data_IF_478504001305
#
_entry.id   IF_478504001305
#
_cell.length_a   1.000
_cell.length_b   1.000
_cell.length_c   1.000
_cell.angle_alpha   90.00
_cell.angle_beta   90.00
_cell.angle_gamma   90.00
#
_symmetry.space_group_name_H-M   'P 1'
#
loop_
_entity.id
_entity.type
_entity.pdbx_description
1 polymer ?
#
# COMPACT_ATOMS: atom_id res chain seq x y z
N UNK A 1 12.59 3.93 -7.76
CA UNK A 1 11.52 2.55 -8.10
C UNK A 1 11.15 1.93 -6.90
N UNK A 2 10.02 1.23 -7.15
CA UNK A 2 9.55 0.70 -5.95
C UNK A 2 9.96 -0.83 -6.30
N UNK A 3 10.45 -1.26 -4.98
CA UNK A 3 11.09 -2.41 -5.17
C UNK A 3 9.94 -3.94 -5.16
N UNK A 4 10.14 -4.96 -5.60
CA UNK A 4 9.42 -6.33 -5.68
C UNK A 4 10.76 -6.87 -4.96
N UNK A 5 9.72 -7.81 -4.10
CA UNK A 5 10.56 -9.19 -3.05
C UNK A 5 9.47 -10.15 -3.66
N UNK A 6 10.76 -11.34 -3.83
CA UNK A 6 9.57 -12.71 -4.03
C UNK A 6 9.50 -14.06 -3.05
N UNK A 7 8.70 -14.30 -2.58
CA UNK A 7 8.93 -15.35 -1.73
C UNK A 7 9.53 -16.50 -2.34
N UNK A 8 11.13 -17.09 -1.33
CA UNK A 8 11.95 -17.86 -1.97
C UNK A 8 11.84 -19.33 -2.49
N UNK A 9 12.19 -19.58 -3.87
CA UNK A 9 11.93 -20.30 -5.09
C UNK A 9 10.61 -20.13 -5.62
N UNK A 10 9.74 -19.07 -5.84
CA UNK A 10 8.68 -18.45 -6.94
C UNK A 10 9.39 -17.30 -7.60
N UNK A 11 9.38 -18.03 -8.63
CA UNK A 11 9.60 -16.85 -9.63
C UNK A 11 7.93 -16.41 -10.30
N UNK A 12 8.16 -14.64 -10.80
CA UNK A 12 6.81 -14.23 -10.79
C UNK A 12 6.32 -14.94 -12.57
N UNK A 13 5.44 -15.29 -12.77
CA UNK A 13 4.92 -15.26 -14.03
C UNK A 13 4.07 -13.64 -14.84
N UNK A 14 4.47 -13.81 -16.50
CA UNK A 14 4.06 -12.69 -16.69
C UNK A 14 3.02 -11.99 -15.77
N UNK A 15 1.64 -12.75 -15.54
CA UNK A 15 0.56 -11.98 -15.46
C UNK A 15 1.09 -11.40 -13.35
N UNK A 16 1.39 -11.76 -13.09
CA UNK A 16 1.86 -11.37 -11.63
C UNK A 16 2.95 -10.62 -12.01
N UNK A 17 4.02 -10.31 -12.94
CA UNK A 17 4.46 -9.29 -13.21
C UNK A 17 4.16 -8.01 -13.86
N UNK A 18 3.16 -8.18 -14.86
CA UNK A 18 1.90 -7.43 -15.08
C UNK A 18 1.60 -6.60 -13.58
N UNK A 19 1.49 -7.52 -12.94
CA UNK A 19 0.38 -7.21 -11.83
C UNK A 19 1.22 -5.84 -10.70
N UNK A 20 2.27 -6.52 -10.74
CA UNK A 20 3.55 -5.82 -9.88
C UNK A 20 3.26 -4.24 -10.46
N UNK A 21 3.21 -4.10 -11.41
CA UNK A 21 3.82 -3.21 -12.62
C UNK A 21 2.43 -2.22 -12.37
N UNK A 22 1.48 -2.20 -12.57
CA UNK A 22 0.07 -1.86 -11.92
C UNK A 22 0.10 -1.03 -10.61
N UNK A 23 0.13 -2.58 -9.95
CA UNK A 23 0.42 -1.67 -8.31
C UNK A 23 1.67 -1.02 -8.25
N UNK A 24 2.28 -1.08 -8.34
CA UNK A 24 3.75 -0.37 -8.34
C UNK A 24 2.91 1.60 -8.69
N UNK A 25 2.18 1.37 -9.87
CA UNK A 25 1.65 2.68 -10.31
C UNK A 25 1.09 3.30 -9.21
N UNK A 26 -0.45 2.12 -8.55
CA UNK A 26 -0.84 2.52 -7.48
C UNK A 26 -0.26 3.34 -6.09
N UNK A 27 0.66 2.24 -5.52
CA UNK A 27 2.00 2.90 -4.69
C UNK A 27 2.99 4.04 -4.49
N UNK A 28 2.73 4.39 -6.19
CA UNK A 28 3.59 5.60 -6.55
C UNK A 28 2.70 6.68 -6.40
N UNK A 29 1.32 6.56 -6.79
CA UNK A 29 0.28 7.74 -6.77
C UNK A 29 0.41 7.88 -5.26
N UNK A 30 -0.46 7.10 -4.32
CA UNK A 30 -0.66 7.12 -3.13
C UNK A 30 0.84 7.72 -2.53
N UNK A 31 1.81 7.32 -2.19
CA UNK A 31 2.97 8.18 -1.82
C UNK A 31 3.38 9.28 -2.04
N UNK A 32 3.10 9.77 -3.08
CA UNK A 32 2.48 11.26 -3.54
C UNK A 32 1.56 12.14 -3.01
N UNK A 33 0.59 11.45 -2.46
CA UNK A 33 -0.52 11.87 -1.61
C UNK A 33 0.36 12.00 -0.46
N UNK A 34 0.53 11.39 0.05
CA UNK A 34 1.63 11.10 1.55
C UNK A 34 2.81 11.57 1.75
N UNK A 35 3.18 12.59 0.48
CA UNK A 35 4.75 13.30 0.59
C UNK A 35 5.51 12.55 0.99
N UNK A 36 5.74 11.22 0.84
CA UNK A 36 6.52 10.03 0.61
C UNK A 36 7.22 9.54 -0.54
N UNK A 37 8.68 9.43 -0.58
CA UNK A 37 9.52 8.82 -1.44
C UNK A 37 8.56 7.79 -2.16
N UNK A 38 9.18 7.31 -3.16
CA UNK A 38 8.73 5.74 -4.05
C UNK A 38 9.55 5.17 -3.51
N UNK A 39 11.03 5.39 -2.56
CA UNK A 39 11.93 3.89 -2.41
C UNK A 39 11.70 4.26 -1.14
N UNK A 40 10.93 4.46 -0.49
CA UNK A 40 9.93 4.12 1.10
C UNK A 40 9.30 3.37 1.32
N UNK A 41 8.47 2.75 -0.08
CA UNK A 41 7.75 1.43 -0.60
C UNK A 41 7.96 1.07 -1.04
N UNK A 42 7.48 -0.39 -0.70
CA UNK A 42 8.01 -1.93 -1.67
C UNK A 42 6.90 -2.63 -1.75
N UNK A 43 7.25 -3.80 -2.77
CA UNK A 43 5.91 -4.52 -2.63
C UNK A 43 6.63 -6.03 -2.53
N UNK A 44 6.40 -6.66 -1.41
CA UNK A 44 6.41 -8.25 -1.42
C UNK A 44 5.26 -9.13 -1.95
N UNK A 45 5.89 -10.61 -2.56
CA UNK A 45 4.84 -11.42 -2.43
C UNK A 45 4.87 -12.82 -1.76
N UNK A 46 4.00 -12.90 -0.90
CA UNK A 46 4.10 -14.37 -0.31
C UNK A 46 2.95 -15.09 -0.50
N UNK A 47 3.07 -16.19 -0.44
CA UNK A 47 1.95 -17.72 -1.57
C UNK A 47 1.55 -17.46 -0.15
N UNK A 48 1.37 -17.77 1.41
CA UNK A 48 0.71 -18.02 2.17
C UNK A 48 0.31 -16.43 3.48
N UNK A 49 -0.04 -16.99 4.62
CA UNK A 49 0.08 -15.80 5.50
C UNK A 49 -1.47 -14.92 5.42
N UNK A 50 -1.82 -14.07 6.44
CA UNK A 50 -2.75 -12.81 6.22
C UNK A 50 -1.59 -11.47 6.50
N UNK A 51 -0.50 -11.10 6.30
CA UNK A 51 0.07 -10.11 6.62
C UNK A 51 -0.09 -9.57 4.99
N UNK A 52 -1.29 -8.27 4.67
CA UNK A 52 -1.57 -7.16 3.99
C UNK A 52 -0.58 -6.13 3.50
N UNK A 53 0.08 -5.81 4.44
CA UNK A 53 1.30 -5.01 4.45
C UNK A 53 2.02 -4.73 5.68
N UNK A 54 2.88 -4.40 5.87
CA UNK A 54 3.95 -4.28 7.21
C UNK A 54 4.55 -2.69 7.37
N UNK A 55 5.01 -2.08 8.04
CA UNK A 55 6.08 -1.43 8.48
C UNK A 55 7.51 -1.81 9.33
N UNK A 56 8.53 -1.48 8.42
CA UNK A 56 10.23 -2.06 9.13
C UNK A 56 10.90 -1.06 8.93
N UNK A 57 11.25 0.03 10.12
CA UNK A 57 11.60 1.55 10.11
C UNK A 57 11.83 2.50 8.96
N UNK A 58 10.53 2.66 9.02
CA UNK A 58 9.81 4.07 8.09
C UNK A 58 9.35 3.46 6.70
N UNK A 59 9.69 2.17 6.39
CA UNK A 59 9.92 1.60 5.10
C UNK A 59 8.93 0.63 4.79
N UNK A 60 7.73 1.17 3.99
CA UNK A 60 5.95 0.24 4.15
C UNK A 60 6.70 -1.15 3.36
N UNK A 61 6.15 -1.86 3.08
CA UNK A 61 6.18 -2.73 2.41
C UNK A 61 3.98 -3.72 2.16
N UNK A 62 4.00 -3.53 0.87
CA UNK A 62 2.76 -4.19 0.54
C UNK A 62 2.55 -5.53 -0.30
N UNK A 63 1.71 -6.09 0.36
CA UNK A 63 1.66 -7.74 -0.57
C UNK A 63 1.18 -7.31 -1.60
N UNK A 64 1.63 -8.08 -3.09
CA UNK A 64 1.23 -8.16 -4.24
C UNK A 64 0.09 -9.36 -4.03
N UNK A 65 0.37 -9.57 -3.44
CA UNK A 65 -1.17 -11.50 -3.44
C UNK A 65 -2.34 -10.59 -3.45
N UNK A 66 -2.80 -9.50 -2.34
CA UNK A 66 -3.51 -9.09 -2.14
C UNK A 66 -4.37 -8.40 -3.09
N UNK A 67 -3.24 -7.98 -3.41
CA UNK A 67 -3.78 -6.97 -4.95
C UNK A 67 -4.34 -7.62 -5.79
N UNK A 68 -3.20 -8.92 -6.48
CA UNK A 68 -3.39 -9.64 -7.36
C UNK A 68 -4.68 -10.52 -7.16
N UNK A 69 -5.23 -11.06 -5.92
CA UNK A 69 -6.06 -11.94 -6.33
C UNK A 69 -7.61 -11.23 -6.01
N UNK A 70 -7.66 -9.97 -5.42
CA UNK A 70 -8.74 -9.57 -4.54
C UNK A 70 -9.20 -7.88 -5.16
N UNK A 71 -7.67 -7.18 -5.65
CA UNK A 71 -8.21 -5.93 -6.32
C UNK A 71 -7.93 -5.49 -7.49
N UNK A 72 -7.03 -5.81 -7.94
CA UNK A 72 -6.65 -6.00 -9.40
C UNK A 72 -7.82 -5.71 -10.23
N UNK A 73 -8.73 -6.05 -10.50
CA UNK A 73 -10.02 -5.81 -11.31
C UNK A 73 -10.63 -5.11 -10.56
N UNK A 74 -10.61 -4.10 -8.96
CA UNK A 74 -11.88 -3.65 -8.62
C UNK A 74 -11.83 -1.97 -9.65
N UNK A 75 -12.84 -1.38 -9.31
CA UNK A 75 -12.71 0.37 -9.57
C UNK A 75 -11.63 0.81 -9.53
N UNK A 76 -10.82 1.56 -9.90
CA UNK A 76 -9.51 2.47 -9.50
C UNK A 76 -9.76 3.14 -8.02
N UNK A 77 -10.76 3.86 -7.79
CA UNK A 77 -11.74 4.58 -6.63
C UNK A 77 -11.44 3.26 -5.32
N UNK A 78 -11.97 2.39 -5.24
CA UNK A 78 -11.79 1.14 -4.61
C UNK A 78 -10.48 1.12 -4.05
N UNK A 79 -9.78 0.67 -5.03
CA UNK A 79 -8.20 0.01 -5.21
C UNK A 79 -7.47 1.25 -4.54
N UNK A 80 -7.78 2.36 -5.16
CA UNK A 80 -6.79 3.23 -4.24
C UNK A 80 -7.15 4.02 -2.72
N UNK A 81 -8.58 3.98 -2.31
CA UNK A 81 -9.36 4.08 -1.06
C UNK A 81 -9.01 3.04 -0.39
N UNK A 82 -9.22 1.74 -0.17
CA UNK A 82 -8.43 0.52 0.19
C UNK A 82 -6.87 0.69 0.59
N UNK A 83 -6.15 1.13 -0.38
CA UNK A 83 -5.46 1.21 -0.11
C UNK A 83 -3.85 2.46 0.66
N UNK A 84 -4.94 3.20 0.48
CA UNK A 84 -4.60 4.86 1.40
C UNK A 84 -5.04 4.41 2.63
N UNK A 85 -6.11 3.68 3.08
CA UNK A 85 -6.33 3.07 4.69
C UNK A 85 -4.79 2.26 5.19
N UNK A 86 -4.83 1.56 4.16
CA UNK A 86 -3.59 0.55 4.62
C UNK A 86 -2.16 1.17 4.54
N UNK A 87 -2.22 2.08 3.78
CA UNK A 87 -0.96 2.81 4.18
C UNK A 87 -0.90 3.91 5.69
N UNK A 88 -2.13 4.55 6.16
CA UNK A 88 -2.52 5.06 7.16
C UNK A 88 -2.03 3.89 8.20
N UNK A 89 -3.25 2.74 8.05
CA UNK A 89 -2.27 1.64 9.33
C UNK A 89 -0.65 1.54 9.22
N UNK A 90 -0.27 1.43 8.65
CA UNK A 90 1.38 1.56 8.20
C UNK A 90 2.33 2.20 8.29
N UNK A 91 1.84 3.67 8.30
CA UNK A 91 2.47 5.08 8.56
C UNK A 91 2.58 4.95 10.41
N UNK A 92 0.68 4.42 11.15
CA UNK A 92 0.79 4.94 12.75
C UNK A 92 2.00 3.85 13.03
N UNK A 93 2.39 2.98 12.58
CA UNK A 93 3.50 2.17 13.22
C UNK A 93 4.95 2.86 13.30
N UNK A 94 5.07 4.02 13.02
CA UNK A 94 6.17 5.03 12.93
C UNK A 94 6.42 5.22 14.67
N UNK A 95 5.18 5.75 15.25
CA UNK A 95 4.59 5.82 16.44
C UNK A 95 4.41 5.13 17.59
N UNK A 96 3.54 4.41 17.12
CA UNK A 96 2.90 3.01 17.58
C UNK A 96 2.98 1.74 17.70
N UNK A 97 4.02 0.54 18.03
CA UNK A 97 3.81 -0.55 17.41
C UNK A 97 2.93 -1.58 17.69
N UNK A 98 2.45 -1.56 18.93
CA UNK A 98 0.86 -2.60 19.19
C UNK A 98 -0.13 -1.58 18.58
N UNK A 99 -1.54 -2.75 18.34
CA UNK A 99 -2.84 -2.21 17.74
C UNK A 99 -3.56 -1.66 18.81
N UNK A 100 -3.07 -0.29 19.47
CA UNK A 100 -3.95 0.19 20.97
C UNK A 100 -4.36 1.13 20.56
N UNK A 101 -5.14 1.78 21.44
CA UNK A 101 -5.59 3.50 21.02
C UNK A 101 -4.95 4.68 20.75
N UNK A 102 -3.38 4.29 20.73
CA UNK A 102 -2.81 5.33 20.20
C UNK A 102 -2.38 5.17 18.92
N UNK A 103 -2.10 3.72 18.48
CA UNK A 103 -2.36 3.20 16.90
C UNK A 103 -3.72 3.82 16.03
N UNK A 104 -4.44 3.80 16.86
CA UNK A 104 -5.71 3.75 15.96
C UNK A 104 -6.33 5.47 16.11
N UNK A 105 -5.78 6.16 17.21
CA UNK A 105 -6.19 6.96 16.99
C UNK A 105 -5.04 8.37 15.88
N UNK A 106 -3.68 7.51 15.60
CA UNK A 106 -2.65 8.15 15.07
C UNK A 106 -2.90 7.74 13.45
N UNK A 107 -3.62 6.54 13.13
CA UNK A 107 -3.84 6.10 11.95
C UNK A 107 -5.28 7.01 11.42
N UNK A 108 -6.17 7.47 12.53
CA UNK A 108 -7.47 8.08 11.94
C UNK A 108 -6.75 9.75 11.45
N UNK A 109 -5.94 10.20 12.71
CA UNK A 109 -5.33 11.30 12.55
C UNK A 109 -5.03 11.76 11.06
N UNK A 110 -3.49 10.65 10.47
CA UNK A 110 -3.19 10.46 8.77
C UNK A 110 -4.31 10.15 8.15
N UNK A 111 -5.54 9.70 8.19
CA UNK A 111 -6.66 9.23 7.23
C UNK A 111 -7.24 10.58 7.52
N UNK A 112 -7.41 11.27 8.15
CA UNK A 112 -8.06 12.85 7.69
C UNK A 112 -7.38 13.43 7.55
N UNK A 113 -5.97 14.04 7.67
CA UNK A 113 -5.45 14.72 7.42
C UNK A 113 -4.84 14.77 5.82
N UNK A 114 -4.68 13.79 5.08
CA UNK A 114 -4.35 12.88 4.21
C UNK A 114 -5.18 13.48 2.80
N UNK A 115 -7.00 13.04 3.49
CA UNK A 115 -8.13 12.70 2.65
C UNK A 115 -8.39 13.53 1.76
N UNK A 116 -7.40 15.22 1.86
CA UNK A 116 -7.86 16.09 0.66
C UNK A 116 -7.06 15.01 -0.75
N UNK A 117 -5.76 14.91 0.00
CA UNK A 117 -5.10 14.26 -1.46
C UNK A 117 -5.40 13.59 -2.21
N UNK A 118 -5.84 12.83 -1.21
CA UNK A 118 -6.81 11.30 -1.96
C UNK A 118 -7.81 11.77 -2.71
N UNK A 119 -8.59 12.93 -2.02
CA UNK A 119 -10.08 13.19 -2.86
C UNK A 119 -9.41 13.95 -4.41
N UNK A 120 -8.09 14.38 -4.04
CA UNK A 120 -7.88 14.73 -5.80
C UNK A 120 -7.03 13.62 -7.02
N UNK A 121 -6.81 12.67 -5.70
CA UNK A 121 -6.24 11.42 -7.14
C UNK A 121 -7.81 10.50 -7.71
N UNK A 122 -9.30 10.65 -6.92
CA UNK A 122 -10.16 9.78 -6.78
C UNK A 122 -10.72 10.22 -8.16
N UNK A 123 -10.45 12.04 -8.00
CA UNK A 123 -11.60 12.43 -9.01
C UNK A 123 -10.29 12.75 -10.00
N UNK A 124 -9.11 12.91 -10.15
CA UNK A 124 -8.11 12.29 -11.85
C UNK A 124 -8.84 11.53 -12.90
N UNK A 125 -8.86 11.61 -14.05
CA UNK A 125 -9.42 10.74 -14.88
C UNK A 125 -11.24 10.59 -15.11
N UNK A 126 -11.93 11.41 -14.10
CA UNK A 126 -13.26 11.55 -14.11
C UNK A 126 -13.73 12.70 -15.17
#
# INVERSE_FOLDING_TARGET
DVRLYMAVGVQPTPDLEASAAAFAGVLKELSGAFSLSSRQVSIFYDTAGYTKAFNRGNHLFFNLRFYHEAQRDRPRQEVLASWYMTMCHELAHNKWQGHDSGHERELQALAVHFMPRLQELLERDL
#
